data_IF_552122566840
#
_entry.id   IF_552122566840
#
_cell.length_a   1.000
_cell.length_b   1.000
_cell.length_c   1.000
_cell.angle_alpha   90.00
_cell.angle_beta   90.00
_cell.angle_gamma   90.00
#
_symmetry.space_group_name_H-M   'P 1'
#
loop_
_entity.id
_entity.type
_entity.pdbx_description
1 polymer ?
#
# COMPACT_ATOMS: atom_id res chain seq x y z
N UNK A 1 -20.05 -6.93 0.43
CA UNK A 1 -19.64 -8.00 -0.49
C UNK A 1 -19.24 -9.01 0.10
N UNK A 2 -18.68 -9.91 -0.70
CA UNK A 2 -18.17 -11.09 -0.63
C UNK A 2 -17.32 -11.83 -0.42
N UNK A 3 -16.44 -12.54 0.52
CA UNK A 3 -14.86 -12.51 0.54
C UNK A 3 -14.52 -12.91 -0.98
N UNK A 4 -14.46 -13.17 -1.43
CA UNK A 4 -14.07 -13.69 -2.93
C UNK A 4 -14.21 -12.61 -3.67
N UNK A 5 -14.72 -11.62 -3.80
CA UNK A 5 -14.84 -9.72 -4.20
C UNK A 5 -13.77 -9.37 -3.93
N UNK A 6 -13.75 -9.50 -2.12
CA UNK A 6 -12.79 -8.37 -1.23
C UNK A 6 -11.36 -9.31 -1.71
N UNK A 7 -11.21 -10.40 -1.87
CA UNK A 7 -9.89 -10.96 -1.87
C UNK A 7 -9.03 -10.52 -3.35
N UNK A 8 -9.68 -10.28 -4.48
CA UNK A 8 -9.51 -9.64 -5.90
C UNK A 8 -8.76 -7.83 -5.41
N UNK A 9 -10.01 -7.29 -4.58
CA UNK A 9 -9.31 -5.88 -3.89
C UNK A 9 -8.45 -5.54 -3.44
N UNK A 10 -7.70 -7.09 -2.16
CA UNK A 10 -6.69 -6.87 -1.30
C UNK A 10 -5.97 -7.00 -2.24
N UNK A 11 -5.56 -7.40 -3.38
CA UNK A 11 -4.38 -7.73 -4.29
C UNK A 11 -4.44 -6.32 -4.91
N UNK A 12 -5.14 -5.89 -5.18
CA UNK A 12 -5.44 -4.21 -5.83
C UNK A 12 -5.08 -3.06 -4.96
N UNK A 13 -5.44 -3.24 -3.41
CA UNK A 13 -5.33 -2.05 -2.70
C UNK A 13 -3.75 -2.63 -2.31
N UNK A 14 -2.91 -3.74 -1.74
CA UNK A 14 -1.07 -3.85 -1.41
C UNK A 14 -0.83 -3.35 -2.42
N UNK A 15 -0.97 -3.46 -3.93
CA UNK A 15 0.07 -2.98 -4.78
C UNK A 15 -0.28 -1.30 -5.13
N UNK A 16 -1.60 -0.54 -4.52
CA UNK A 16 -1.96 0.42 -4.87
C UNK A 16 -2.64 0.95 -5.93
N UNK A 17 -3.06 -0.29 -6.17
CA UNK A 17 -3.82 -0.16 -8.10
C UNK A 17 -5.62 0.10 -7.51
N UNK A 18 -5.90 -0.21 -5.91
CA UNK A 18 -7.18 0.31 -5.86
C UNK A 18 -7.50 1.63 -6.00
N UNK A 19 -7.43 2.52 -7.32
CA UNK A 19 -7.63 3.70 -7.11
C UNK A 19 -9.76 3.99 -6.59
N UNK A 20 -10.25 3.18 -7.17
CA UNK A 20 -11.94 3.57 -6.89
C UNK A 20 -12.22 3.53 -5.49
N UNK A 21 -12.47 5.35 -4.74
CA UNK A 21 -12.84 5.53 -4.01
C UNK A 21 -14.16 4.63 -2.98
N UNK A 22 -14.91 4.41 -3.83
CA UNK A 22 -16.29 3.65 -3.50
C UNK A 22 -15.68 1.77 -3.50
N UNK A 23 -14.95 1.59 -3.76
CA UNK A 23 -14.50 0.38 -3.75
C UNK A 23 -13.25 0.11 -2.70
N UNK A 24 -12.42 1.27 -2.39
CA UNK A 24 -11.99 1.32 -1.09
C UNK A 24 -12.63 1.16 0.26
N UNK A 25 -14.04 2.14 0.09
CA UNK A 25 -14.79 2.02 1.09
C UNK A 25 -15.88 0.74 1.55
N UNK A 26 -16.09 0.61 0.48
CA UNK A 26 -16.53 -1.27 0.41
C UNK A 26 -15.74 -2.40 1.02
N UNK A 27 -14.38 -2.52 0.82
CA UNK A 27 -13.86 -3.15 1.08
C UNK A 27 -13.47 -2.93 2.73
N UNK A 28 -12.95 -1.77 3.22
CA UNK A 28 -12.87 -1.08 4.49
C UNK A 28 -14.03 -1.60 5.52
N UNK A 29 -15.41 -1.38 5.28
CA UNK A 29 -16.29 -2.04 5.36
C UNK A 29 -16.60 -3.39 5.54
N UNK A 30 -16.23 -4.19 4.81
CA UNK A 30 -16.31 -5.80 4.98
C UNK A 30 -14.91 -6.02 5.65
N UNK A 31 -13.77 -5.93 5.72
CA UNK A 31 -12.64 -6.01 6.67
C UNK A 31 -13.17 -5.40 8.02
N UNK A 32 -14.14 -4.36 8.28
CA UNK A 32 -14.23 -4.27 9.52
C UNK A 32 -15.12 -5.55 10.31
N UNK A 33 -15.73 -6.55 9.35
CA UNK A 33 -16.92 -7.86 9.85
C UNK A 33 -15.94 -8.84 9.74
N UNK A 34 -14.92 -9.22 8.58
CA UNK A 34 -14.70 -10.41 8.44
C UNK A 34 -12.91 -10.63 8.41
N UNK A 35 -12.79 -11.84 9.93
CA UNK A 35 -11.67 -12.05 10.42
C UNK A 35 -10.46 -12.50 9.29
N UNK A 36 -11.50 -13.32 8.52
CA UNK A 36 -10.65 -14.04 7.62
C UNK A 36 -9.63 -13.27 6.44
N UNK A 37 -10.18 -11.89 5.73
CA UNK A 37 -10.32 -11.39 5.17
C UNK A 37 -9.13 -10.24 5.40
N UNK A 38 -9.41 -9.66 7.15
CA UNK A 38 -8.60 -8.71 7.36
C UNK A 38 -7.01 -9.93 7.54
N UNK A 39 -6.96 -11.03 8.23
CA UNK A 39 -5.63 -11.87 8.27
C UNK A 39 -4.86 -11.94 6.87
N UNK A 40 -5.86 -12.16 5.39
CA UNK A 40 -5.42 -12.55 4.58
C UNK A 40 -4.69 -10.97 3.69
N UNK A 41 -5.40 -9.58 4.08
CA UNK A 41 -4.70 -8.84 4.06
C UNK A 41 -3.42 -8.60 4.95
N UNK A 42 -3.44 -9.12 5.95
CA UNK A 42 -1.62 -9.19 6.61
C UNK A 42 -0.85 -10.13 6.85
N UNK A 43 -1.25 -11.57 5.86
CA UNK A 43 -0.43 -12.00 4.88
C UNK A 43 0.16 -11.05 3.97
N UNK A 44 -0.19 -10.56 2.92
CA UNK A 44 -0.03 -10.18 2.00
C UNK A 44 0.95 -8.83 1.95
N UNK A 45 0.37 -8.09 3.08
CA UNK A 45 1.43 -6.67 3.68
C UNK A 45 2.47 -7.52 4.35
N UNK A 46 2.78 -8.77 4.35
CA UNK A 46 3.62 -9.42 5.40
C UNK A 46 4.79 -10.02 3.91
N UNK A 47 4.51 -10.34 3.00
CA UNK A 47 4.79 -11.01 1.93
C UNK A 47 5.29 -9.58 1.29
N UNK A 48 4.61 -8.40 0.44
CA UNK A 48 5.05 -7.29 -0.30
C UNK A 48 5.82 -6.22 0.88
N UNK A 49 6.07 -6.74 1.86
CA UNK A 49 7.62 -6.37 2.75
C UNK A 49 8.63 -6.71 2.86
N UNK A 50 8.23 -8.47 2.69
CA UNK A 50 9.76 -9.02 2.46
C UNK A 50 10.38 -9.18 1.05
N UNK A 51 9.28 -8.92 0.29
CA UNK A 51 9.78 -8.82 -1.25
C UNK A 51 10.80 -7.68 -1.09
N UNK A 52 9.98 -6.18 -0.25
CA UNK A 52 10.92 -4.66 -0.81
C UNK A 52 12.32 -5.23 0.38
N UNK A 53 12.66 -6.10 0.44
CA UNK A 53 13.70 -6.22 1.81
C UNK A 53 14.27 -7.38 0.98
N UNK A 54 13.83 -7.97 0.53
CA UNK A 54 15.20 -8.72 -0.48
C UNK A 54 15.45 -8.26 -1.91
N UNK A 55 15.01 -6.81 -2.07
CA UNK A 55 15.47 -6.10 -3.45
C UNK A 55 16.63 -5.04 -2.81
N UNK A 56 17.59 -5.35 -3.94
CA UNK A 56 18.67 -4.37 -3.38
C UNK A 56 18.21 -2.99 -3.65
N UNK A 57 17.61 -2.00 -2.99
CA UNK A 57 17.71 -1.22 -3.05
C UNK A 57 18.83 -0.07 -4.15
N UNK A 58 18.50 0.58 -5.33
CA UNK A 58 20.03 1.51 -5.61
C UNK A 58 19.44 2.78 -4.86
N UNK A 59 20.80 2.96 -4.51
CA UNK A 59 21.17 3.83 -3.89
C UNK A 59 21.02 5.63 -4.60
N UNK A 60 20.03 6.22 -3.88
CA UNK A 60 19.45 7.31 -4.12
C UNK A 60 20.00 8.33 -4.56
N UNK A 61 20.59 8.97 -5.81
CA UNK A 61 21.46 9.67 -6.27
C UNK A 61 21.34 11.36 -5.27
N UNK A 62 22.83 11.54 -4.65
CA UNK A 62 22.78 12.35 -3.76
C UNK A 62 22.18 14.04 -4.46
N UNK A 63 22.06 13.77 -5.64
CA UNK A 63 21.94 15.23 -6.59
C UNK A 63 20.06 15.33 -5.86
N UNK A 64 19.51 14.30 -6.24
CA UNK A 64 18.15 13.69 -6.20
C UNK A 64 17.61 14.13 -4.50
N UNK A 65 18.56 13.71 -3.81
CA UNK A 65 17.92 13.92 -2.18
C UNK A 65 18.03 15.18 -1.86
N UNK A 66 19.26 16.09 -2.31
CA UNK A 66 19.37 17.50 -2.11
C UNK A 66 18.09 18.25 -2.81
N UNK A 67 17.74 18.04 -3.96
CA UNK A 67 16.49 18.65 -4.54
C UNK A 67 15.10 18.60 -3.94
N UNK A 68 14.77 17.02 -3.33
CA UNK A 68 13.76 16.50 -2.11
C UNK A 68 13.89 17.84 -0.74
N UNK A 69 14.78 17.51 -0.45
CA UNK A 69 15.22 17.91 0.89
C UNK A 69 15.17 20.19 0.88
N UNK A 70 15.51 20.51 -0.33
CA UNK A 70 15.24 22.06 -0.95
C UNK A 70 13.88 22.05 -0.73
N UNK A 71 13.09 21.56 -1.56
CA UNK A 71 11.92 21.46 -1.86
C UNK A 71 10.45 21.40 -0.64
N UNK A 72 11.51 20.39 0.28
CA UNK A 72 10.79 20.24 1.48
C UNK A 72 10.44 21.61 2.50
N UNK A 73 11.96 21.70 2.41
CA UNK A 73 12.17 23.31 3.58
C UNK A 73 11.04 24.26 2.45
N UNK A 74 10.94 24.66 1.51
CA UNK A 74 10.58 25.37 0.47
C UNK A 74 9.27 25.61 0.78
N UNK A 75 8.23 24.51 1.10
CA UNK A 75 6.87 24.29 1.54
C UNK A 75 6.47 24.73 2.66
N UNK A 76 7.46 24.60 4.17
CA UNK A 76 7.17 24.29 5.05
C UNK A 76 7.18 26.23 5.90
N UNK A 77 8.14 26.92 4.97
CA UNK A 77 7.93 28.39 5.34
C UNK A 77 6.67 28.74 4.12
#
# INVERSE_FOLDING_TARGET
>A
MTCVRAEKYLVALVDGELHSTWRKRALCRHLHQCAACRQSLLVQLRIKSMLHASIQREKVPATLQYAIQKRLAEEMN
#
